data_IF_899989776050
#
_entry.id   IF_899989776050
#
_cell.length_a   1.000
_cell.length_b   1.000
_cell.length_c   1.000
_cell.angle_alpha   90.00
_cell.angle_beta   90.00
_cell.angle_gamma   90.00
#
_symmetry.space_group_name_H-M   'P 1'
#
loop_
_entity.id
_entity.type
_entity.pdbx_description
1 polymer ?
#
# COMPACT_ATOMS: atom_id res chain seq x y z
N UNK A 1 3.75 -14.21 1.26
CA UNK A 1 2.02 -14.81 1.79
C UNK A 1 2.87 -14.90 3.42
N UNK A 2 3.49 -14.66 4.29
CA UNK A 2 4.25 -14.40 5.83
C UNK A 2 3.53 -12.89 5.87
N UNK A 3 4.30 -12.37 4.71
CA UNK A 3 4.40 -10.53 4.91
C UNK A 3 2.58 -9.95 4.96
N UNK A 4 1.81 -10.40 3.96
CA UNK A 4 0.51 -10.59 3.78
C UNK A 4 -0.32 -10.76 4.74
N UNK A 5 0.42 -11.87 5.82
CA UNK A 5 -0.49 -12.35 7.02
C UNK A 5 -0.11 -11.09 8.07
N UNK A 6 1.19 -10.72 8.20
CA UNK A 6 1.66 -9.98 8.50
C UNK A 6 0.63 -8.59 8.62
N UNK A 7 1.02 -7.94 7.90
CA UNK A 7 0.25 -6.58 7.36
C UNK A 7 -1.34 -6.71 7.78
N UNK A 8 -2.12 -7.42 7.21
CA UNK A 8 -3.04 -7.78 7.49
C UNK A 8 -3.36 -7.50 9.30
N UNK A 9 -2.91 -8.72 9.86
CA UNK A 9 -2.79 -9.06 11.19
C UNK A 9 -2.29 -7.28 12.13
N UNK A 10 -1.44 -6.96 11.68
CA UNK A 10 -1.02 -5.49 12.31
C UNK A 10 -2.17 -4.56 12.02
N UNK A 11 -3.12 -4.23 10.50
CA UNK A 11 -3.95 -3.54 10.48
C UNK A 11 -5.43 -3.55 11.43
N UNK A 12 -5.33 -4.94 11.84
CA UNK A 12 -6.47 -4.92 13.00
C UNK A 12 -6.44 -4.36 14.33
N UNK A 13 -4.67 -4.21 14.60
CA UNK A 13 -4.21 -3.33 15.53
C UNK A 13 -3.78 -2.25 15.70
N UNK A 14 -4.14 -1.41 14.48
CA UNK A 14 -3.75 -0.20 13.76
C UNK A 14 -4.60 0.55 14.13
N UNK A 15 -4.45 1.91 14.21
CA UNK A 15 -5.13 2.98 14.06
C UNK A 15 -6.19 3.30 12.62
N UNK A 16 -5.29 2.98 11.65
CA UNK A 16 -5.47 2.74 10.54
C UNK A 16 -7.39 2.11 10.36
N UNK A 17 -8.70 3.02 9.81
CA UNK A 17 -9.53 2.28 9.42
C UNK A 17 -9.62 1.76 8.01
N UNK A 18 -9.90 0.34 7.85
CA UNK A 18 -9.72 -0.17 6.42
C UNK A 18 -10.76 -1.42 6.44
N UNK A 19 -11.49 -1.91 5.35
CA UNK A 19 -12.39 -2.65 4.77
C UNK A 19 -12.00 -3.64 3.61
N UNK A 20 -13.13 -4.60 4.00
CA UNK A 20 -12.63 -5.53 2.63
C UNK A 20 -13.36 -5.22 1.64
N UNK A 21 -13.28 -6.01 0.44
CA UNK A 21 -14.39 -6.48 -0.40
C UNK A 21 -14.16 -7.53 -1.53
N UNK A 22 -15.32 -8.07 -1.42
CA UNK A 22 -15.56 -9.36 -2.40
C UNK A 22 -16.14 -9.48 -3.51
N UNK A 23 -15.78 -9.73 -4.48
CA UNK A 23 -16.59 -8.97 -6.12
C UNK A 23 -17.23 -7.82 -6.03
N UNK A 24 -16.69 -6.82 -5.35
CA UNK A 24 -17.10 -5.41 -5.48
C UNK A 24 -18.07 -4.88 -4.04
N UNK A 25 -18.61 -6.07 -3.21
CA UNK A 25 -19.31 -5.98 -2.33
C UNK A 25 -18.35 -5.87 -0.77
N UNK A 26 -18.85 -5.21 -0.09
CA UNK A 26 -18.15 -4.64 0.71
C UNK A 26 -18.41 -6.10 2.00
N UNK A 27 -17.23 -6.60 2.40
CA UNK A 27 -16.90 -7.91 3.53
C UNK A 27 -16.43 -8.03 4.49
N UNK A 28 -17.27 -8.64 5.87
CA UNK A 28 -16.74 -8.35 7.22
C UNK A 28 -15.46 -8.88 7.22
N UNK A 29 -15.12 -10.19 6.43
CA UNK A 29 -13.77 -11.12 6.49
C UNK A 29 -13.29 -11.12 5.41
N UNK A 30 -11.91 -10.90 5.12
CA UNK A 30 -11.13 -11.44 3.97
C UNK A 30 -11.46 -12.88 4.04
N UNK A 31 -11.60 -13.56 2.44
CA UNK A 31 -11.24 -15.34 2.37
C UNK A 31 -9.74 -15.24 3.03
N UNK A 32 -9.31 -16.55 2.79
CA UNK A 32 -8.14 -17.09 3.58
C UNK A 32 -7.05 -16.58 2.38
N UNK A 33 -5.63 -16.57 2.43
CA UNK A 33 -4.37 -16.13 1.61
C UNK A 33 -5.10 -16.89 0.43
N UNK A 34 -4.86 -18.25 0.49
CA UNK A 34 -4.76 -19.28 -0.78
C UNK A 34 -6.14 -18.90 -1.58
N UNK A 35 -6.87 -18.56 -1.30
CA UNK A 35 -8.39 -18.55 -1.59
C UNK A 35 -8.55 -16.86 -2.60
N UNK A 36 -7.64 -16.06 -1.63
CA UNK A 36 -7.51 -14.48 -2.42
C UNK A 36 -6.87 -14.38 -3.39
N UNK A 37 -5.71 -15.29 -3.92
CA UNK A 37 -4.92 -15.38 -4.66
C UNK A 37 -5.21 -16.02 -5.84
N UNK A 38 -6.83 -16.65 -5.66
CA UNK A 38 -6.95 -17.63 -6.51
C UNK A 38 -8.08 -16.35 -8.19
N UNK A 39 -7.84 -16.67 -9.29
CA UNK A 39 -8.34 -15.66 -10.43
C UNK A 39 -9.77 -15.31 -10.10
N UNK A 40 -10.50 -16.12 -9.80
CA UNK A 40 -12.06 -15.75 -9.84
C UNK A 40 -12.14 -15.49 -8.50
N UNK A 41 -11.79 -14.79 -7.58
CA UNK A 41 -11.95 -14.45 -6.71
C UNK A 41 -11.79 -12.73 -6.75
N UNK A 42 -12.57 -11.67 -6.99
CA UNK A 42 -12.31 -10.17 -6.71
C UNK A 42 -12.00 -9.80 -5.24
N UNK A 43 -10.68 -9.90 -4.71
CA UNK A 43 -10.12 -9.07 -3.73
C UNK A 43 -9.78 -8.11 -3.95
N UNK A 44 -10.31 -7.27 -2.35
CA UNK A 44 -10.06 -5.55 -2.28
C UNK A 44 -9.70 -5.49 -1.23
N UNK A 45 -8.65 -4.85 -0.35
CA UNK A 45 -8.09 -4.46 0.54
C UNK A 45 -8.59 -2.70 0.33
N UNK A 46 -9.00 -1.98 1.40
CA UNK A 46 -9.43 -0.47 1.23
C UNK A 46 -8.50 0.26 2.92
N UNK A 47 -7.74 0.59 2.43
CA UNK A 47 -7.12 1.51 4.00
C UNK A 47 -7.26 2.87 3.86
N UNK A 48 -7.80 3.36 5.01
CA UNK A 48 -8.28 4.63 4.43
C UNK A 48 -7.25 5.38 5.80
N UNK A 49 -6.70 6.72 5.05
CA UNK A 49 -5.15 7.31 5.87
C UNK A 49 -6.04 9.14 5.48
N UNK A 50 -7.17 9.62 6.93
CA UNK A 50 -7.64 10.70 6.65
C UNK A 50 -8.50 10.88 5.59
N UNK A 51 -8.40 12.10 4.77
CA UNK A 51 -8.70 11.38 3.43
C UNK A 51 -8.83 10.84 2.13
N UNK A 52 -7.45 10.22 2.40
CA UNK A 52 -7.20 9.59 1.30
C UNK A 52 -7.33 7.77 1.34
N UNK A 53 -7.92 7.26 0.40
CA UNK A 53 -8.20 5.74 0.02
C UNK A 53 -6.68 5.54 -0.64
N UNK A 54 -6.43 4.21 0.21
CA UNK A 54 -5.21 3.28 -0.55
C UNK A 54 -6.08 2.08 -0.54
N UNK A 55 -5.88 1.35 -1.87
CA UNK A 55 -6.87 0.74 -2.38
C UNK A 55 -5.33 -0.57 -2.88
N UNK A 56 -5.76 -1.87 -2.21
CA UNK A 56 -4.80 -2.94 -2.42
C UNK A 56 -5.33 -4.35 -2.56
N UNK A 57 -5.66 -4.71 -4.18
CA UNK A 57 -5.46 -5.08 -4.82
C UNK A 57 -4.87 -6.90 -4.51
N UNK A 58 -5.76 -8.23 -4.65
CA UNK A 58 -4.88 -9.39 -4.56
C UNK A 58 -4.26 -9.62 -5.38
N UNK A 59 -3.29 -9.05 -6.62
CA UNK A 59 -2.51 -9.49 -7.42
C UNK A 59 -1.69 -10.79 -7.62
N UNK A 60 -1.05 -10.53 -6.61
CA UNK A 60 0.24 -11.63 -6.76
C UNK A 60 0.75 -11.84 -5.19
N UNK A 61 1.02 -13.04 -4.85
CA UNK A 61 1.50 -13.77 -3.35
C UNK A 61 2.66 -12.83 -2.95
N UNK A 62 3.61 -12.22 -3.77
CA UNK A 62 5.29 -12.14 -3.63
C UNK A 62 4.95 -10.37 -3.32
N UNK A 63 4.00 -9.40 -4.19
CA UNK A 63 3.89 -8.73 -4.02
C UNK A 63 2.76 -7.68 -3.12
N UNK A 64 3.06 -6.87 -2.86
CA UNK A 64 1.92 -5.99 -1.55
C UNK A 64 1.90 -4.38 -2.36
N UNK A 65 1.40 -3.98 -3.55
CA UNK A 65 0.97 -3.26 -3.99
C UNK A 65 -0.36 -2.58 -3.23
N UNK A 66 -0.30 -0.61 -3.35
CA UNK A 66 -1.43 0.10 -2.90
C UNK A 66 -1.14 1.48 -3.76
N UNK A 67 -2.52 1.39 -4.89
CA UNK A 67 -2.40 2.65 -5.78
C UNK A 67 -3.64 3.63 -4.81
N UNK A 68 -3.08 4.94 -5.12
CA UNK A 68 -3.90 6.27 -4.29
C UNK A 68 -3.78 6.90 -5.36
N UNK A 69 -5.75 7.82 -5.06
CA UNK A 69 -5.54 8.95 -6.44
C UNK A 69 -4.57 10.24 -6.23
N UNK A 70 -4.14 10.46 -6.90
CA UNK A 70 -3.43 11.58 -6.58
C UNK A 70 -4.64 12.80 -6.90
N UNK A 71 -5.50 12.95 -7.00
CA UNK A 71 -6.06 14.09 -6.59
C UNK A 71 -6.71 14.00 -5.52
N UNK A 72 -6.27 13.03 -4.58
CA UNK A 72 -6.72 13.56 -3.12
C UNK A 72 -5.66 13.58 -1.89
N UNK A 73 -4.69 14.10 -2.84
CA UNK A 73 -3.63 14.82 -2.32
C UNK A 73 -3.16 16.34 -2.43
N UNK A 74 -3.98 17.39 -1.77
CA UNK A 74 -3.82 18.52 -1.98
C UNK A 74 -3.22 19.43 -1.48
N UNK A 75 -2.50 19.15 -0.03
CA UNK A 75 -1.67 19.62 0.36
C UNK A 75 -0.45 18.34 1.28
N UNK A 76 0.34 19.72 1.71
CA UNK A 76 1.65 18.65 2.22
C UNK A 76 1.20 17.71 3.08
N UNK A 77 0.31 18.12 3.84
CA UNK A 77 -0.28 17.45 5.24
C UNK A 77 -0.85 15.61 4.13
N UNK A 78 -1.25 15.57 3.22
CA UNK A 78 -1.79 14.53 2.87
C UNK A 78 -0.57 13.99 2.21
N UNK A 79 0.49 14.54 1.52
CA UNK A 79 1.70 13.29 0.91
C UNK A 79 2.76 12.84 2.81
N UNK A 80 2.57 13.57 3.69
CA UNK A 80 2.71 13.41 5.37
C UNK A 80 2.43 12.48 5.30
N UNK A 81 1.14 12.19 5.53
CA UNK A 81 0.03 10.85 5.93
C UNK A 81 0.49 9.81 4.83
N UNK A 82 0.50 9.65 3.49
CA UNK A 82 1.01 8.44 2.61
C UNK A 82 2.41 8.02 2.53
N UNK A 83 3.52 9.01 3.57
CA UNK A 83 5.11 8.99 3.92
C UNK A 83 4.80 8.05 5.61
N UNK A 84 3.90 8.20 6.21
CA UNK A 84 4.24 7.99 7.48
C UNK A 84 3.13 6.43 7.15
N UNK A 85 2.24 6.13 5.91
CA UNK A 85 2.00 4.63 5.55
C UNK A 85 2.96 3.78 5.40
N UNK A 86 3.66 4.84 4.44
CA UNK A 86 5.00 3.74 3.80
C UNK A 86 5.87 3.73 4.62
N UNK A 87 6.36 4.44 5.82
CA UNK A 87 7.17 4.22 6.59
C UNK A 87 6.42 3.26 7.71
N UNK A 88 5.50 2.56 7.84
CA UNK A 88 4.76 1.86 9.07
C UNK A 88 4.80 0.58 7.70
N UNK A 89 4.12 0.01 7.06
CA UNK A 89 4.62 -0.77 5.64
C UNK A 89 6.20 -1.33 6.17
N UNK A 90 6.60 -0.47 5.46
CA UNK A 90 8.30 -0.90 5.64
C UNK A 90 8.97 -1.52 6.76
N UNK A 91 9.06 -0.40 7.90
CA UNK A 91 8.93 -0.83 9.14
C UNK A 91 8.71 -2.71 9.44
N UNK A 92 6.70 -2.62 9.24
CA UNK A 92 6.59 -3.58 9.65
C UNK A 92 7.58 -5.31 8.88
N UNK A 93 7.33 -5.06 7.66
CA UNK A 93 7.92 -6.07 6.88
C UNK A 93 9.62 -6.24 7.01
N UNK A 94 9.92 -5.31 7.53
CA UNK A 94 11.26 -4.97 7.34
C UNK A 94 11.88 -5.15 5.79
N UNK A 95 11.00 -3.99 4.91
CA UNK A 95 11.48 -4.07 3.45
C UNK A 95 11.73 -2.70 3.39
N UNK A 96 11.62 -2.17 1.54
CA UNK A 96 11.93 -1.33 1.24
C UNK A 96 10.24 -1.03 0.41
N UNK A 97 10.09 0.36 0.84
CA UNK A 97 8.90 0.51 -0.12
C UNK A 97 8.83 1.87 -0.88
N UNK A 98 8.22 1.76 -2.10
CA UNK A 98 8.33 2.45 -3.65
C UNK A 98 7.18 3.60 -3.82
N UNK A 99 7.16 4.74 -3.73
CA UNK A 99 6.29 5.14 -4.76
C UNK A 99 6.38 5.34 -6.16
N UNK A 100 5.73 5.28 -7.02
CA UNK A 100 5.81 5.24 -8.96
C UNK A 100 4.56 5.36 -9.04
N UNK A 101 4.88 6.78 -10.08
CA UNK A 101 3.37 6.16 -11.15
C UNK A 101 2.49 4.56 -11.57
N UNK A 102 1.65 4.88 -11.53
CA UNK A 102 0.63 3.53 -11.73
C UNK A 102 0.98 2.72 -12.81
N UNK A 103 1.49 3.27 -13.80
CA UNK A 103 1.97 2.88 -14.93
C UNK A 103 3.74 2.79 -15.25
N UNK A 104 4.48 3.24 -14.35
CA UNK A 104 6.26 3.35 -14.18
C UNK A 104 6.34 3.06 -13.05
N UNK A 105 6.61 1.30 -12.80
CA UNK A 105 7.43 0.70 -12.06
C UNK A 105 8.86 1.57 -11.99
N UNK A 106 9.92 1.44 -13.31
CA UNK A 106 11.12 2.02 -13.25
C UNK A 106 11.52 3.40 -13.09
N UNK A 107 10.29 4.23 -13.06
CA UNK A 107 9.85 5.40 -12.23
C UNK A 107 9.23 5.94 -10.87
N UNK A 108 11.16 5.66 -10.28
CA UNK A 108 10.61 5.88 -8.47
C UNK A 108 10.58 7.04 -8.09
N UNK A 109 9.29 7.72 -7.55
CA UNK A 109 9.08 9.18 -6.99
C UNK A 109 9.86 9.32 -5.73
N UNK A 110 9.35 8.21 -4.36
CA UNK A 110 9.58 8.29 -3.19
C UNK A 110 10.30 6.88 -2.58
N UNK A 111 11.07 7.07 -1.99
CA UNK A 111 11.48 5.74 -1.41
C UNK A 111 11.54 5.39 -0.32
N UNK A 112 10.60 4.69 0.54
CA UNK A 112 11.46 4.42 2.29
C UNK A 112 12.31 3.21 2.25
N UNK A 113 13.08 3.35 3.21
CA UNK A 113 14.27 2.37 3.44
C UNK A 113 14.57 2.37 5.11
N UNK A 114 14.11 0.66 5.80
CA UNK A 114 14.17 0.88 7.07
C UNK A 114 15.41 0.77 7.82
N UNK A 115 16.23 1.08 7.10
CA UNK A 115 18.19 1.26 7.64
C UNK A 115 18.01 2.91 7.73
N UNK A 116 17.27 3.45 6.53
CA UNK A 116 17.47 5.22 6.48
C UNK A 116 16.28 5.72 7.50
N UNK A 117 15.19 4.94 8.02
CA UNK A 117 14.36 5.49 8.40
C UNK A 117 13.48 6.79 8.09
N UNK A 118 13.80 7.18 7.04
CA UNK A 118 12.98 7.96 6.32
C UNK A 118 12.93 8.41 4.89
N UNK A 119 11.66 8.75 4.17
CA UNK A 119 10.76 9.00 3.21
C UNK A 119 12.00 9.58 2.22
N UNK A 120 12.44 9.10 1.09
CA UNK A 120 13.22 10.36 0.32
C UNK A 120 12.49 10.64 -0.97
N UNK A 121 12.54 12.04 -1.44
CA UNK A 121 12.55 12.14 -2.84
C UNK A 121 13.67 11.64 -4.04
N UNK A 122 13.43 10.83 -4.79
CA UNK A 122 14.47 10.10 -6.02
C UNK A 122 14.17 11.38 -7.15
N UNK A 123 15.02 12.13 -7.55
CA UNK A 123 14.57 12.96 -8.55
C UNK A 123 14.94 12.16 -9.96
N UNK A 124 14.35 12.48 -11.12
CA UNK A 124 14.33 11.37 -12.15
C UNK A 124 15.56 12.25 -13.22
N UNK A 125 16.13 11.01 -13.56
CA UNK A 125 17.25 11.08 -14.25
C UNK A 125 17.49 12.33 -15.15
N UNK A 126 18.68 12.64 -15.16
CA UNK A 126 19.00 14.19 -15.52
C UNK A 126 18.90 13.24 -17.08
N UNK A 127 18.24 14.71 -18.30
CA UNK A 127 18.50 14.22 -19.14
C UNK A 127 20.20 14.78 -19.82
N UNK A 128 20.70 13.90 -20.44
CA UNK A 128 22.01 14.10 -20.78
C UNK A 128 21.49 14.44 -22.61
#
# INVERSE_FOLDING_TARGET
MADWQLLLDSLKSSAYEYAYFVDGEEAALLPSLPVVFKKDVGCRLAVTIDSILLNCHFFHPSEIEFDIDPREIKKQHDAEQIFGFMKYIGCLLNKEVILTPENDQAVLLFRFAPDVGEVQYIPPPSSQ
#
